data_IF_565344734186
#
_entry.id   IF_565344734186
#
_cell.length_a   1.000
_cell.length_b   1.000
_cell.length_c   1.000
_cell.angle_alpha   90.00
_cell.angle_beta   90.00
_cell.angle_gamma   90.00
#
_symmetry.space_group_name_H-M   'P 1'
#
loop_
_entity.id
_entity.type
_entity.pdbx_description
1 polymer ?
#
# COMPACT_ATOMS: atom_id res chain seq x y z
N UNK A 1 12.35 12.91 -7.41
CA UNK A 1 12.42 13.21 -5.80
C UNK A 1 11.70 14.55 -5.21
N UNK A 2 11.18 15.05 -6.09
CA UNK A 2 9.97 15.79 -5.62
C UNK A 2 8.95 15.04 -4.70
N UNK A 3 8.68 14.49 -5.13
CA UNK A 3 7.71 13.36 -4.38
C UNK A 3 7.73 12.83 -3.25
N UNK A 4 9.16 13.16 -2.81
CA UNK A 4 9.68 12.41 -1.13
C UNK A 4 9.45 13.29 -0.50
N UNK A 5 8.84 13.20 0.68
CA UNK A 5 8.49 13.37 1.81
C UNK A 5 9.22 13.23 3.14
N UNK A 6 9.76 12.62 3.27
CA UNK A 6 11.13 12.21 3.93
C UNK A 6 12.11 10.90 3.68
N UNK A 7 13.15 10.90 3.86
CA UNK A 7 14.33 10.53 3.59
C UNK A 7 15.13 9.24 4.84
N UNK A 8 14.33 8.24 5.37
CA UNK A 8 14.39 7.14 6.07
C UNK A 8 15.78 6.46 5.90
N UNK A 9 16.85 6.59 7.05
CA UNK A 9 18.49 6.47 7.15
C UNK A 9 18.88 5.13 8.03
N UNK A 10 17.44 4.65 8.55
CA UNK A 10 17.83 3.60 10.00
C UNK A 10 16.19 3.09 9.90
N UNK A 11 16.17 1.85 9.67
CA UNK A 11 15.26 0.87 10.48
C UNK A 11 15.14 0.53 11.65
N UNK A 12 14.59 0.81 12.82
CA UNK A 12 14.57 0.12 14.40
C UNK A 12 13.73 -0.68 14.49
N UNK A 13 14.34 -2.32 14.72
CA UNK A 13 13.17 -3.52 15.00
C UNK A 13 13.13 -3.47 17.05
N UNK A 14 11.94 -3.66 17.02
CA UNK A 14 12.15 -3.79 18.29
C UNK A 14 11.16 -4.93 19.02
N UNK A 15 11.67 -5.88 19.53
CA UNK A 15 11.32 -7.08 20.06
C UNK A 15 10.42 -7.18 21.05
N UNK A 16 9.73 -8.17 21.05
CA UNK A 16 8.58 -8.21 22.52
C UNK A 16 9.32 -7.99 24.13
N UNK A 17 10.22 -8.76 23.98
CA UNK A 17 11.07 -7.80 25.23
C UNK A 17 11.73 -6.32 25.10
N UNK A 18 11.21 -5.63 24.61
CA UNK A 18 11.63 -4.43 24.62
C UNK A 18 13.26 -3.76 24.24
N UNK A 19 13.75 -5.11 23.74
CA UNK A 19 14.82 -4.57 22.75
C UNK A 19 15.38 -4.26 21.16
N UNK A 20 15.80 -3.00 21.43
CA UNK A 20 15.72 -2.32 19.59
C UNK A 20 16.95 -2.76 19.40
N UNK A 21 17.42 -2.76 18.31
CA UNK A 21 18.09 -2.60 17.14
C UNK A 21 18.11 -1.91 15.85
N UNK A 22 18.59 -0.96 15.94
CA UNK A 22 18.94 0.01 14.44
C UNK A 22 20.18 -0.68 13.86
N UNK A 23 18.79 -0.50 12.26
CA UNK A 23 19.91 -1.14 10.90
C UNK A 23 19.93 0.05 10.40
N UNK A 24 21.47 0.23 10.05
CA UNK A 24 21.29 1.40 9.09
C UNK A 24 20.87 0.98 7.66
N UNK A 25 20.67 2.42 7.01
CA UNK A 25 20.64 1.68 5.72
C UNK A 25 21.68 2.42 4.57
N UNK A 26 22.76 2.12 4.48
CA UNK A 26 23.74 1.66 3.76
C UNK A 26 23.70 2.60 2.40
N UNK A 27 24.30 3.72 2.07
CA UNK A 27 24.80 4.25 0.63
C UNK A 27 23.44 4.32 0.43
N UNK A 28 22.39 4.87 1.02
CA UNK A 28 21.23 5.43 0.28
C UNK A 28 20.07 5.74 1.73
N UNK A 29 18.94 5.84 0.91
CA UNK A 29 17.73 6.02 1.97
C UNK A 29 16.71 4.92 1.83
N UNK A 30 15.28 5.00 2.25
CA UNK A 30 14.26 4.94 1.74
C UNK A 30 12.84 6.35 1.52
N UNK A 31 12.87 6.01 0.53
CA UNK A 31 12.12 7.45 0.37
C UNK A 31 10.77 7.53 0.49
N UNK A 32 10.21 8.45 1.83
CA UNK A 32 8.58 8.54 2.03
C UNK A 32 7.87 9.10 1.28
N UNK A 33 7.13 8.34 0.52
CA UNK A 33 5.88 9.27 0.21
C UNK A 33 4.29 9.33 0.45
N UNK A 34 3.73 10.18 0.16
CA UNK A 34 2.34 10.15 0.53
C UNK A 34 1.66 9.38 -0.78
N UNK A 35 0.82 8.53 -0.41
CA UNK A 35 0.43 7.80 -2.08
C UNK A 35 -0.44 8.16 -2.79
N UNK A 36 -1.68 9.45 -1.93
CA UNK A 36 -2.68 10.17 -3.12
C UNK A 36 -1.81 11.17 -3.98
N UNK A 37 -0.92 11.74 -3.56
CA UNK A 37 -0.06 12.18 -4.44
C UNK A 37 0.85 11.92 -5.42
N UNK A 38 1.45 10.72 -5.03
CA UNK A 38 2.53 10.08 -5.97
C UNK A 38 1.94 8.89 -6.69
N UNK A 39 0.32 7.94 -6.08
CA UNK A 39 -0.01 7.56 -7.20
C UNK A 39 -0.95 8.48 -8.60
N UNK A 40 -0.89 9.53 -8.11
CA UNK A 40 -1.57 10.66 -9.13
C UNK A 40 -0.19 10.99 -10.49
N UNK A 41 0.53 11.49 -9.35
CA UNK A 41 1.84 11.49 -10.30
C UNK A 41 2.22 10.53 -11.22
N UNK A 42 2.39 9.12 -10.74
CA UNK A 42 2.53 8.04 -12.36
C UNK A 42 1.32 8.20 -12.64
N UNK A 43 0.46 8.58 -12.51
CA UNK A 43 -0.95 8.13 -13.91
C UNK A 43 -0.90 8.86 -14.57
N UNK A 44 -0.54 10.53 -14.23
CA UNK A 44 -0.05 11.44 -14.98
C UNK A 44 1.24 11.39 -15.43
N UNK A 45 1.79 10.57 -15.32
CA UNK A 45 3.02 10.57 -16.41
C UNK A 45 2.86 9.31 -17.38
N UNK A 46 2.43 8.33 -16.90
CA UNK A 46 1.87 7.55 -18.43
C UNK A 46 1.25 8.15 -19.00
N UNK A 47 0.05 9.02 -18.88
CA UNK A 47 -1.38 9.27 -19.99
C UNK A 47 -0.03 11.07 -20.85
N UNK A 48 0.43 11.13 -20.11
CA UNK A 48 1.88 11.73 -20.76
C UNK A 48 3.20 11.04 -21.64
N UNK A 49 3.36 10.01 -21.34
CA UNK A 49 3.72 9.12 -22.18
C UNK A 49 2.93 8.25 -23.40
N UNK A 50 1.21 8.49 -23.55
CA UNK A 50 0.65 8.36 -24.23
C UNK A 50 -0.18 6.91 -24.02
N UNK A 51 -0.33 6.46 -22.21
CA UNK A 51 -1.28 5.23 -22.27
C UNK A 51 -2.66 6.29 -21.51
N UNK A 52 -3.48 5.88 -22.86
CA UNK A 52 -5.15 6.00 -22.27
C UNK A 52 -5.96 5.76 -21.17
N UNK A 53 -5.85 6.95 -19.84
CA UNK A 53 -6.45 6.36 -18.67
C UNK A 53 -7.92 6.80 -18.81
N UNK A 54 -8.67 5.33 -18.01
CA UNK A 54 -10.13 5.32 -17.66
C UNK A 54 -9.91 5.31 -15.99
N UNK A 55 -11.13 5.81 -15.82
CA UNK A 55 -11.30 5.92 -14.40
C UNK A 55 -12.91 4.97 -14.22
N UNK A 56 -13.24 3.61 -13.54
CA UNK A 56 -14.14 2.97 -13.55
C UNK A 56 -13.79 1.53 -12.35
N UNK A 57 -14.84 1.06 -12.60
CA UNK A 57 -14.77 -0.72 -11.62
C UNK A 57 -15.04 -1.64 -12.91
N UNK A 58 -13.87 -2.04 -12.51
CA UNK A 58 -13.85 -3.86 -13.26
C UNK A 58 -14.94 -4.33 -13.14
N UNK A 59 -15.12 -5.15 -14.04
CA UNK A 59 -16.15 -6.08 -14.08
C UNK A 59 -15.92 -7.87 -13.98
N UNK A 60 -15.40 -7.77 -15.64
CA UNK A 60 -15.15 -9.17 -15.89
C UNK A 60 -14.04 -9.25 -16.73
N UNK A 61 -13.19 -10.19 -17.63
CA UNK A 61 -13.17 -10.71 -18.68
C UNK A 61 -13.60 -11.37 -19.61
N UNK A 62 -13.39 -11.60 -21.00
CA UNK A 62 -14.12 -12.14 -22.05
C UNK A 62 -13.55 -12.80 -23.05
N UNK A 63 -12.98 -13.66 -23.16
CA UNK A 63 -12.59 -14.07 -24.26
C UNK A 63 -13.26 -14.91 -25.46
N UNK A 64 -13.24 -14.62 -26.23
CA UNK A 64 -14.10 -15.17 -27.83
C UNK A 64 -13.30 -15.25 -28.69
N UNK A 65 -13.94 -15.93 -30.12
CA UNK A 65 -13.07 -15.84 -31.50
C UNK A 65 -12.62 -14.76 -31.16
N UNK A 66 -13.02 -13.54 -31.32
CA UNK A 66 -12.55 -12.07 -32.21
C UNK A 66 -11.37 -11.46 -31.20
N UNK A 67 -11.42 -12.04 -29.62
CA UNK A 67 -10.30 -11.80 -29.05
C UNK A 67 -10.32 -11.56 -27.15
N UNK A 68 -9.58 -10.72 -26.57
CA UNK A 68 -9.97 -10.83 -25.34
C UNK A 68 -10.58 -9.23 -24.49
N UNK A 69 -11.27 -8.83 -24.44
CA UNK A 69 -12.19 -8.39 -23.91
C UNK A 69 -12.17 -7.57 -22.27
N UNK A 70 -11.78 -6.56 -21.71
CA UNK A 70 -11.72 -6.10 -20.35
C UNK A 70 -12.75 -5.44 -20.63
N UNK A 71 -14.36 -5.26 -19.54
CA UNK A 71 -15.53 -5.05 -19.19
C UNK A 71 -14.98 -4.41 -17.91
N UNK A 72 -15.17 -3.32 -17.76
CA UNK A 72 -15.65 -2.08 -16.84
C UNK A 72 -16.51 -1.45 -16.79
N UNK A 73 -17.16 -0.42 -15.53
CA UNK A 73 -18.22 0.48 -15.50
C UNK A 73 -17.62 1.79 -15.65
N UNK A 74 -17.44 2.37 -16.50
CA UNK A 74 -16.88 4.20 -16.49
C UNK A 74 -17.45 4.68 -15.43
N UNK A 75 -16.64 5.54 -14.57
CA UNK A 75 -17.06 6.29 -13.93
C UNK A 75 -18.08 7.56 -13.65
N UNK A 76 -17.39 8.25 -14.93
CA UNK A 76 -17.48 9.77 -15.70
C UNK A 76 -19.22 9.01 -16.19
N UNK A 77 -19.52 8.42 -17.24
CA UNK A 77 -20.96 8.02 -18.28
C UNK A 77 -21.49 7.25 -17.25
N UNK A 78 -21.27 6.08 -16.18
CA UNK A 78 -21.91 5.43 -15.25
C UNK A 78 -22.20 4.36 -16.48
N UNK A 79 -22.03 4.00 -18.14
CA UNK A 79 -22.06 3.18 -18.79
C UNK A 79 -20.81 1.88 -19.05
N UNK A 80 -21.62 0.69 -18.92
CA UNK A 80 -20.58 -0.23 -19.16
C UNK A 80 -19.67 0.17 -21.18
N UNK A 81 -18.47 -0.34 -20.58
CA UNK A 81 -17.18 -0.11 -21.87
C UNK A 81 -16.45 -1.58 -21.77
N UNK A 82 -15.90 -2.35 -23.14
CA UNK A 82 -15.24 -3.12 -23.15
C UNK A 82 -14.10 -2.70 -24.27
N UNK A 83 -13.34 -3.03 -23.55
CA UNK A 83 -11.65 -2.81 -24.52
C UNK A 83 -11.29 -3.87 -25.01
N UNK A 84 -10.82 -4.07 -26.49
CA UNK A 84 -9.85 -4.78 -26.48
C UNK A 84 -8.27 -5.11 -25.89
N UNK A 85 -7.74 -6.17 -25.67
CA UNK A 85 -6.70 -6.14 -25.25
C UNK A 85 -5.80 -7.09 -25.46
N UNK A 86 -4.82 -7.08 -25.77
CA UNK A 86 -3.61 -8.45 -25.79
C UNK A 86 -3.23 -9.36 -24.87
N UNK A 87 -2.64 -8.20 -23.73
CA UNK A 87 -2.48 -8.45 -22.40
C UNK A 87 -3.27 -7.63 -21.19
N UNK A 88 -3.47 -8.41 -19.85
CA UNK A 88 -3.88 -7.99 -19.06
C UNK A 88 -2.85 -7.70 -17.52
N UNK A 89 -2.78 -6.91 -17.15
CA UNK A 89 -2.00 -6.70 -15.87
C UNK A 89 -2.59 -6.15 -14.45
N UNK A 90 -3.00 -7.56 -13.64
CA UNK A 90 -3.91 -7.08 -12.50
C UNK A 90 -2.94 -6.08 -11.63
N UNK A 91 -3.53 -4.73 -10.98
CA UNK A 91 -2.59 -4.27 -10.18
C UNK A 91 -3.62 -3.67 -9.02
N UNK A 92 -4.69 -4.63 -8.87
CA UNK A 92 -6.00 -4.02 -8.45
C UNK A 92 -6.07 -4.55 -6.49
N UNK A 93 -4.77 -4.77 -6.28
CA UNK A 93 -4.62 -5.22 -4.42
C UNK A 93 -4.56 -6.52 -4.09
N UNK A 94 -4.53 -6.50 -3.10
CA UNK A 94 -4.88 -7.78 -2.24
C UNK A 94 -5.92 -8.37 -2.27
N UNK A 95 -6.86 -7.78 -2.81
CA UNK A 95 -8.23 -8.54 -2.61
C UNK A 95 -8.29 -8.48 -4.56
N UNK A 96 -7.91 -8.33 -5.16
CA UNK A 96 -8.25 -8.29 -6.65
C UNK A 96 -8.78 -8.99 -7.38
N UNK A 97 -9.81 -8.38 -8.12
CA UNK A 97 -10.74 -8.95 -8.72
C UNK A 97 -10.31 -10.00 -10.25
N UNK A 98 -9.08 -9.14 -10.59
CA UNK A 98 -8.50 -9.61 -12.00
C UNK A 98 -7.75 -10.80 -11.47
N UNK A 99 -7.48 -11.36 -10.42
CA UNK A 99 -6.49 -12.58 -9.77
C UNK A 99 -7.79 -13.50 -9.69
N UNK A 100 -8.83 -12.87 -9.05
CA UNK A 100 -10.12 -13.47 -8.80
C UNK A 100 -10.91 -14.79 -9.97
N UNK A 101 -11.03 -13.83 -11.08
CA UNK A 101 -10.97 -14.06 -12.30
C UNK A 101 -10.01 -15.06 -12.94
N UNK A 102 -9.04 -14.68 -13.11
CA UNK A 102 -7.95 -15.11 -13.92
C UNK A 102 -6.81 -16.11 -13.52
N UNK A 103 -7.00 -16.37 -12.13
CA UNK A 103 -5.59 -17.11 -11.21
C UNK A 103 -6.25 -18.34 -11.02
N UNK A 104 -6.00 -19.19 -10.97
CA UNK A 104 -6.43 -20.16 -9.59
C UNK A 104 -6.01 -20.00 -8.62
N UNK A 105 -6.77 -20.29 -7.59
CA UNK A 105 -6.61 -19.71 -6.37
C UNK A 105 -6.50 -18.72 -6.01
N UNK A 106 -6.72 -17.58 -6.74
CA UNK A 106 -6.39 -16.18 -6.60
C UNK A 106 -7.60 -15.58 -5.66
N UNK A 107 -8.93 -16.30 -5.32
CA UNK A 107 -9.71 -16.39 -4.33
C UNK A 107 -8.92 -16.82 -2.72
N UNK A 108 -8.22 -17.27 -2.81
CA UNK A 108 -7.62 -17.66 -1.84
C UNK A 108 -6.11 -17.18 -1.37
N UNK A 109 -5.93 -16.26 -1.68
CA UNK A 109 -4.71 -15.66 -1.52
C UNK A 109 -4.56 -14.71 0.27
N UNK A 110 -3.99 -15.13 0.95
CA UNK A 110 -3.48 -14.63 1.94
C UNK A 110 -3.65 -13.38 2.40
N UNK A 111 -4.10 -12.42 2.90
CA UNK A 111 -3.49 -10.96 3.46
C UNK A 111 -3.95 -10.30 4.62
N UNK A 112 -2.77 -9.82 5.17
CA UNK A 112 -3.09 -8.94 6.25
C UNK A 112 -3.94 -7.76 5.70
N UNK A 113 -4.85 -7.45 7.11
CA UNK A 113 -5.43 -6.10 7.64
C UNK A 113 -4.82 -5.46 8.42
N UNK A 114 -4.85 -4.08 7.89
CA UNK A 114 -4.22 -2.95 8.65
C UNK A 114 -5.06 -1.62 8.95
N UNK A 115 -4.98 -1.12 10.06
CA UNK A 115 -4.94 -0.07 10.64
C UNK A 115 -4.08 1.08 10.96
N UNK A 116 -4.17 2.17 10.07
CA UNK A 116 -3.70 3.58 10.63
C UNK A 116 -3.72 4.70 10.70
N UNK A 117 -3.37 5.98 11.16
CA UNK A 117 -3.58 6.85 11.88
C UNK A 117 -2.56 7.57 11.29
N UNK A 118 -2.60 9.28 10.62
CA UNK A 118 -1.62 9.76 10.45
C UNK A 118 -1.52 11.25 11.66
N UNK A 119 -0.74 11.08 12.10
CA UNK A 119 -0.39 12.08 13.51
C UNK A 119 0.23 13.05 13.00
N UNK A 120 0.32 14.53 13.37
CA UNK A 120 1.45 15.46 13.17
C UNK A 120 2.81 14.89 14.03
N UNK A 121 3.98 14.74 13.47
CA UNK A 121 4.72 14.52 13.76
C UNK A 121 5.27 15.12 15.38
N UNK A 122 6.32 14.18 15.91
CA UNK A 122 6.80 14.38 17.20
C UNK A 122 8.23 15.32 16.90
N UNK A 123 8.12 16.23 17.76
CA UNK A 123 9.48 16.78 17.91
C UNK A 123 10.73 15.61 17.94
N UNK A 124 11.88 15.68 17.30
CA UNK A 124 13.34 14.43 17.20
C UNK A 124 13.53 14.31 18.96
N UNK A 125 13.35 13.06 19.08
CA UNK A 125 13.50 13.01 20.96
C UNK A 125 14.18 11.25 20.77
N UNK A 126 14.37 10.69 21.81
CA UNK A 126 15.20 9.51 22.17
C UNK A 126 13.64 8.29 21.67
N UNK A 127 12.84 8.75 21.49
CA UNK A 127 11.28 7.91 21.00
C UNK A 127 11.13 7.92 19.60
N UNK A 128 11.52 9.36 19.17
CA UNK A 128 11.02 9.30 17.64
C UNK A 128 12.47 10.06 16.73
N UNK A 129 12.58 9.73 15.43
CA UNK A 129 13.35 10.00 14.54
C UNK A 129 12.89 10.09 12.98
N UNK A 130 12.76 11.80 12.48
CA UNK A 130 12.81 11.81 11.46
C UNK A 130 13.09 10.70 10.18
N UNK A 131 14.16 10.89 10.45
CA UNK A 131 15.01 9.89 9.54
C UNK A 131 14.63 8.39 9.73
N UNK A 132 14.10 7.53 10.98
CA UNK A 132 14.23 6.07 11.40
C UNK A 132 12.72 6.15 11.29
N UNK A 133 12.84 4.81 10.24
CA UNK A 133 11.30 3.95 10.63
C UNK A 133 11.09 3.14 11.67
N UNK A 134 10.34 2.94 12.86
CA UNK A 134 10.17 1.98 13.74
C UNK A 134 9.30 0.75 13.33
N UNK A 135 9.66 -0.50 13.64
CA UNK A 135 8.97 -1.51 13.10
C UNK A 135 9.13 -2.17 15.05
N UNK A 136 7.68 -2.36 16.04
CA UNK A 136 7.47 -3.41 16.91
C UNK A 136 6.75 -4.58 16.83
N UNK A 137 7.45 -5.52 17.46
CA UNK A 137 6.93 -7.07 17.46
C UNK A 137 6.79 -6.80 19.02
N UNK A 138 5.05 -7.10 19.23
CA UNK A 138 4.70 -6.43 20.41
C UNK A 138 3.54 -7.72 20.11
N UNK A 139 2.94 -9.00 21.01
CA UNK A 139 1.46 -9.49 20.73
C UNK A 139 0.63 -8.62 21.64
N UNK A 140 1.10 -7.61 22.23
CA UNK A 140 -0.57 -6.71 22.54
C UNK A 140 -0.35 -5.40 21.53
N UNK A 141 0.17 -5.16 20.86
CA UNK A 141 -0.36 -4.73 19.60
C UNK A 141 -0.77 -5.48 18.50
N UNK A 142 0.00 -6.52 18.43
CA UNK A 142 -0.57 -7.40 16.74
C UNK A 142 0.55 -8.80 17.01
N UNK A 143 -0.96 -9.33 17.41
CA UNK A 143 -0.28 -11.41 17.91
C UNK A 143 0.59 -12.00 17.06
N UNK A 144 0.21 -11.16 15.74
CA UNK A 144 1.20 -12.31 14.04
C UNK A 144 1.41 -11.65 13.10
N UNK A 145 1.95 -10.17 13.73
CA UNK A 145 2.52 -9.13 12.87
C UNK A 145 3.11 -8.47 13.36
N UNK A 146 2.83 -7.02 13.43
CA UNK A 146 4.01 -5.51 13.87
C UNK A 146 3.08 -4.17 13.76
N UNK A 147 3.20 -3.63 14.66
CA UNK A 147 3.42 -2.03 14.37
C UNK A 147 4.55 -1.44 14.41
N UNK A 148 3.85 -0.46 13.70
CA UNK A 148 4.82 0.44 12.98
C UNK A 148 4.72 2.30 13.99
N UNK A 149 6.06 2.76 13.32
CA UNK A 149 6.13 4.14 13.36
C UNK A 149 6.61 4.76 12.20
N UNK A 150 6.11 5.09 11.21
CA UNK A 150 6.40 5.93 10.11
C UNK A 150 6.71 7.21 9.81
N UNK A 151 7.60 7.68 9.55
CA UNK A 151 7.52 9.47 9.48
C UNK A 151 7.36 10.14 7.70
N UNK A 152 6.73 10.48 7.94
CA UNK A 152 6.18 11.32 6.52
C UNK A 152 6.33 13.04 6.71
N UNK A 153 7.40 13.38 6.87
CA UNK A 153 7.82 14.99 6.82
C UNK A 153 7.56 15.81 7.94
N UNK A 154 6.41 16.71 8.03
CA UNK A 154 5.27 17.04 8.99
C UNK A 154 4.33 16.15 9.63
N UNK A 155 4.77 15.07 9.22
CA UNK A 155 3.84 13.82 9.99
C UNK A 155 3.86 12.73 9.96
N UNK A 156 3.71 11.73 11.04
CA UNK A 156 3.88 10.03 11.01
C UNK A 156 2.50 9.27 10.71
N UNK A 157 2.74 8.48 10.03
CA UNK A 157 2.21 7.86 10.26
C UNK A 157 2.55 6.13 11.10
N UNK A 158 1.29 5.71 12.29
CA UNK A 158 1.50 4.68 12.97
C UNK A 158 0.43 4.05 13.17
N UNK A 159 0.55 2.79 13.20
CA UNK A 159 0.04 2.04 12.97
C UNK A 159 0.14 0.31 13.22
N UNK A 160 -0.63 -0.65 12.88
CA UNK A 160 -0.23 -2.40 13.22
C UNK A 160 -1.50 -3.00 11.97
N UNK A 161 -0.91 -4.19 11.47
CA UNK A 161 -1.46 -5.22 10.92
C UNK A 161 -1.96 -6.17 11.63
N UNK A 162 -2.46 -7.37 11.12
CA UNK A 162 -2.78 -8.68 11.57
C UNK A 162 -3.57 -9.39 10.50
N UNK A 163 -2.92 -10.59 10.32
CA UNK A 163 -3.52 -11.66 9.39
C UNK A 163 -4.83 -12.18 10.31
N UNK A 164 -5.33 -12.45 11.75
CA UNK A 164 -6.74 -12.95 12.13
C UNK A 164 -8.16 -11.77 12.54
N UNK A 165 -8.88 -12.61 12.27
CA UNK A 165 -9.93 -11.90 12.32
C UNK A 165 -10.19 -11.43 13.71
N UNK A 166 -11.49 -10.36 13.86
CA UNK A 166 -12.15 -10.46 15.14
C UNK A 166 -11.10 -9.10 16.04
N UNK A 167 -9.64 -8.79 15.72
CA UNK A 167 -9.18 -7.66 16.02
C UNK A 167 -9.48 -6.40 16.30
N UNK A 168 -9.92 -5.90 16.90
CA UNK A 168 -10.13 -4.42 17.20
C UNK A 168 -8.70 -3.81 16.66
N UNK A 169 -8.01 -3.27 15.52
CA UNK A 169 -7.22 -2.75 15.38
C UNK A 169 -7.33 -1.15 15.33
N UNK A 170 -8.15 -0.44 15.51
CA UNK A 170 -8.19 0.78 15.88
C UNK A 170 -7.75 0.94 17.00
N UNK A 171 -8.35 0.65 18.16
CA UNK A 171 -8.07 0.33 19.14
C UNK A 171 -6.71 -0.37 20.20
N UNK A 172 -6.06 -1.00 19.17
CA UNK A 172 -4.78 -1.33 19.17
C UNK A 172 -3.82 -0.20 18.63
N UNK A 173 -3.92 0.53 17.78
CA UNK A 173 -2.89 1.59 16.75
C UNK A 173 -3.11 2.90 18.14
#
# INVERSE_FOLDING_TARGET
>A
EKQIVAKIKTARMVSPSQRAVDIPIENGYVGMIDRDVYDEFLRNRADGAGAKRFTGTFRTIERNNVGTFVHFKEKASGKNVALETRLIIGADGARSSVARAEVPGGDKIPYVIAYHEIIEAPAKSAGYDPERCDVIYDGEISPDFYGWVFPHGHSASVGMGTGQDGIDLKNAT
#
